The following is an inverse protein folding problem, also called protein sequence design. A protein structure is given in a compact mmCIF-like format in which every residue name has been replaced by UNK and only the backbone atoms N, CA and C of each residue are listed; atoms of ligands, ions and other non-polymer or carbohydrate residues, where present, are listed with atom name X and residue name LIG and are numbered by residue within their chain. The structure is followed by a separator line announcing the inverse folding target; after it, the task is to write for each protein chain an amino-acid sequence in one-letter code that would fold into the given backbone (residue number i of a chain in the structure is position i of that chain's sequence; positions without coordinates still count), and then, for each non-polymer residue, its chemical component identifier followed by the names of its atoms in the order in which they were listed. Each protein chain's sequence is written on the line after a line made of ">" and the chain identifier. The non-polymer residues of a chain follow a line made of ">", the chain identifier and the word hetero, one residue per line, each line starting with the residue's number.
data_IF_257418301611
#
_entry.id   IF_257418301611
#
_cell.length_a   1.000
_cell.length_b   1.000
_cell.length_c   1.000
_cell.angle_alpha   90.00
_cell.angle_beta   90.00
_cell.angle_gamma   90.00
#
_symmetry.space_group_name_H-M   'P 1'
#
loop_
_entity.id
_entity.type
_entity.pdbx_description
1 polymer ?
#
# COMPACT_ATOMS: atom_id res chain seq x y z
N UNK A 1 -43.88 -7.56 -1.08
CA UNK A 1 -42.19 -7.86 -1.73
C UNK A 1 -42.18 -6.86 -2.07
N UNK A 2 -40.98 -6.95 -0.97
CA UNK A 2 -39.72 -5.54 -1.33
C UNK A 2 -39.07 -5.54 -2.72
N UNK A 3 -38.92 -5.35 -3.73
CA UNK A 3 -37.67 -5.19 -4.35
C UNK A 3 -36.09 -5.13 -4.37
N UNK A 4 -35.47 -5.62 -4.06
CA UNK A 4 -34.20 -5.62 -4.31
C UNK A 4 -33.31 -5.14 -5.15
N UNK A 5 -33.24 -3.96 -5.22
CA UNK A 5 -32.13 -2.87 -6.46
C UNK A 5 -30.99 -3.47 -5.93
N UNK A 6 -30.62 -4.12 -6.67
CA UNK A 6 -28.67 -4.20 -6.46
C UNK A 6 -28.06 -3.25 -7.21
N UNK A 7 -27.14 -2.58 -6.52
CA UNK A 7 -26.60 -1.74 -6.76
C UNK A 7 -25.51 -1.76 -8.30
N UNK A 8 -26.12 -0.85 -9.40
CA UNK A 8 -25.53 -0.88 -10.48
C UNK A 8 -24.32 -0.38 -10.43
N UNK A 9 -23.15 -1.34 -10.58
CA UNK A 9 -21.78 -1.22 -10.18
C UNK A 9 -21.23 -0.18 -12.01
N UNK A 10 -20.71 0.98 -10.93
CA UNK A 10 -20.38 1.91 -11.87
C UNK A 10 -18.99 1.68 -11.85
N UNK A 11 -18.28 1.16 -13.31
CA UNK A 11 -16.82 0.91 -13.75
C UNK A 11 -16.20 2.21 -13.54
N UNK A 12 -15.58 2.39 -11.85
CA UNK A 12 -14.54 2.83 -11.76
C UNK A 12 -13.06 3.23 -12.34
N UNK A 13 -13.33 4.36 -13.11
CA UNK A 13 -11.71 4.61 -13.55
C UNK A 13 -10.54 4.49 -13.08
N UNK A 14 -10.11 3.15 -13.14
CA UNK A 14 -8.85 2.89 -12.61
C UNK A 14 -7.68 3.80 -12.99
N UNK A 15 -8.08 5.05 -13.73
CA UNK A 15 -6.99 5.73 -14.06
C UNK A 15 -5.56 6.13 -12.78
N UNK A 16 -5.46 5.00 -12.72
CA UNK A 16 -4.15 5.24 -11.73
C UNK A 16 -3.08 6.42 -11.76
N UNK A 17 -3.16 7.38 -10.84
CA UNK A 17 -2.95 9.16 -10.75
C UNK A 17 -2.00 9.03 -12.23
N UNK A 18 -2.45 10.22 -12.96
CA UNK A 18 -1.66 11.00 -13.78
C UNK A 18 -0.24 11.23 -13.69
N UNK A 19 -0.24 11.57 -12.33
CA UNK A 19 1.60 12.24 -12.07
C UNK A 19 1.94 11.39 -11.42
N UNK A 20 1.36 10.38 -10.77
CA UNK A 20 2.36 8.92 -10.67
C UNK A 20 3.15 8.18 -12.09
N UNK A 21 2.27 8.02 -12.84
CA UNK A 21 2.27 7.24 -14.33
C UNK A 21 3.03 8.10 -15.05
N UNK A 22 3.39 9.28 -15.12
CA UNK A 22 4.13 10.41 -16.04
C UNK A 22 5.63 10.22 -15.36
N UNK A 23 5.61 10.56 -14.09
CA UNK A 23 6.74 10.41 -13.20
C UNK A 23 7.44 9.21 -12.85
N UNK A 24 7.14 8.04 -13.20
CA UNK A 24 7.69 6.99 -13.50
C UNK A 24 7.86 6.58 -14.82
N UNK A 25 6.96 6.44 -15.78
CA UNK A 25 7.83 6.95 -17.19
C UNK A 25 9.03 7.37 -17.55
N UNK A 26 8.91 8.95 -16.76
CA UNK A 26 10.17 9.94 -17.17
C UNK A 26 11.32 9.41 -16.42
N UNK A 27 11.10 8.75 -15.48
CA UNK A 27 12.34 8.26 -14.06
C UNK A 27 12.49 7.15 -15.21
N UNK A 28 12.19 6.15 -15.06
CA UNK A 28 12.23 4.90 -15.91
C UNK A 28 13.19 5.50 -17.48
N UNK A 29 12.52 6.22 -18.71
CA UNK A 29 13.05 6.39 -19.98
C UNK A 29 14.35 6.95 -19.40
N UNK A 30 14.79 7.97 -18.19
CA UNK A 30 15.81 8.68 -18.38
C UNK A 30 16.93 7.51 -17.40
N UNK A 31 16.56 6.82 -16.83
CA UNK A 31 17.23 5.66 -16.51
C UNK A 31 17.88 4.72 -17.49
N UNK A 32 16.98 4.14 -18.34
CA UNK A 32 17.20 3.52 -20.02
C UNK A 32 17.91 4.66 -20.37
N UNK A 33 18.13 5.62 -20.64
CA UNK A 33 18.68 6.78 -21.37
C UNK A 33 20.36 6.29 -20.79
N UNK A 34 20.26 6.95 -19.74
CA UNK A 34 21.69 6.93 -19.37
C UNK A 34 22.60 5.58 -19.06
N UNK A 35 21.69 4.18 -19.09
CA UNK A 35 22.39 2.93 -18.98
C UNK A 35 22.68 2.76 -20.61
N UNK A 36 21.92 3.32 -21.97
CA UNK A 36 22.74 3.14 -22.73
C UNK A 36 23.79 3.89 -23.39
N UNK A 37 23.74 5.15 -23.22
CA UNK A 37 24.93 6.13 -23.31
C UNK A 37 26.13 5.55 -22.57
N UNK A 38 26.03 4.86 -20.86
CA UNK A 38 26.95 4.27 -20.30
C UNK A 38 27.62 2.99 -20.82
N UNK A 39 26.56 2.06 -21.68
CA UNK A 39 27.06 0.96 -22.56
C UNK A 39 27.87 1.77 -23.31
N UNK A 40 27.15 2.90 -24.74
CA UNK A 40 28.20 3.39 -25.52
C UNK A 40 29.02 3.81 -25.05
N UNK A 41 29.85 4.42 -24.49
CA UNK A 41 31.22 4.90 -23.46
C UNK A 41 31.76 3.67 -23.47
N UNK A 42 31.23 2.71 -22.94
CA UNK A 42 31.86 1.53 -22.24
C UNK A 42 32.62 0.72 -23.76
N UNK A 43 31.78 0.59 -24.71
CA UNK A 43 31.67 -0.19 -26.03
C UNK A 43 32.98 0.87 -26.66
N UNK A 44 33.01 1.99 -27.07
CA UNK A 44 33.89 2.72 -27.69
C UNK A 44 35.30 2.96 -27.26
N UNK A 45 35.13 2.96 -25.70
CA UNK A 45 36.48 2.50 -24.72
C UNK A 45 37.11 1.30 -25.36
N UNK A 46 36.28 0.67 -25.24
CA UNK A 46 36.66 -1.34 -25.42
C UNK A 46 37.13 -1.21 -26.92
N UNK A 47 36.38 -0.76 -27.79
CA UNK A 47 36.57 -0.91 -29.14
C UNK A 47 37.81 0.12 -29.44
N UNK A 48 37.98 1.62 -29.09
CA UNK A 48 39.05 2.25 -29.22
C UNK A 48 40.90 1.27 -28.62
N UNK A 49 40.75 0.66 -27.54
CA UNK A 49 41.54 -0.50 -26.98
C UNK A 49 42.11 -0.79 -27.74
N UNK A 50 41.03 -1.95 -28.22
CA UNK A 50 41.21 -2.70 -29.16
C UNK A 50 41.68 -2.59 -30.74
N UNK A 51 41.31 -1.73 -31.17
CA UNK A 51 41.64 -1.16 -32.13
C UNK A 51 43.25 -0.44 -32.25
N UNK A 52 43.41 -0.05 -31.34
CA UNK A 52 44.84 0.44 -30.75
C UNK A 52 45.97 -0.26 -31.23
N UNK A 53 45.52 -1.46 -30.29
CA UNK A 53 46.63 -2.71 -29.86
C UNK A 53 46.13 -3.36 -31.46
N UNK A 54 45.61 -3.51 -31.95
CA UNK A 54 45.38 -4.50 -33.45
C UNK A 54 45.98 -3.61 -34.81
N UNK A 55 45.96 -2.18 -34.57
CA UNK A 55 46.76 -1.60 -35.33
C UNK A 55 47.90 -1.52 -35.57
N UNK A 56 48.54 -1.93 -34.25
CA UNK A 56 50.22 -2.18 -33.58
C UNK A 56 50.73 -3.46 -34.28
N UNK A 57 49.86 -4.39 -34.30
CA UNK A 57 49.79 -5.56 -35.15
C UNK A 57 49.79 -5.95 -36.34
N UNK A 58 49.13 -5.32 -37.34
CA UNK A 58 48.90 -5.47 -38.75
C UNK A 58 50.40 -5.63 -39.09
N UNK A 59 51.47 -5.48 -38.48
CA UNK A 59 52.33 -6.14 -39.69
C UNK A 59 52.70 -7.57 -40.08
N UNK A 60 51.70 -8.61 -39.79
CA UNK A 60 51.53 -9.80 -40.18
C UNK A 60 50.51 -10.60 -40.19
N UNK A 61 50.08 -10.87 -41.56
CA UNK A 61 49.53 -12.05 -41.80
C UNK A 61 47.65 -11.74 -41.94
N UNK A 62 47.13 -11.96 -43.15
CA UNK A 62 45.80 -12.02 -44.18
C UNK A 62 44.87 -13.75 -42.61
N UNK A 63 44.33 -12.74 -41.90
CA UNK A 63 43.27 -13.99 -41.33
C UNK A 63 41.74 -14.30 -41.82
N UNK A 64 41.35 -14.84 -42.37
CA UNK A 64 40.04 -15.11 -42.11
C UNK A 64 39.18 -14.20 -41.00
N UNK A 65 37.50 -13.24 -41.66
CA UNK A 65 37.22 -12.34 -41.38
C UNK A 65 36.44 -13.33 -39.48
N UNK A 66 36.26 -14.45 -39.92
CA UNK A 66 35.17 -14.91 -38.78
C UNK A 66 36.32 -15.33 -37.62
N UNK A 67 38.04 -15.43 -37.61
CA UNK A 67 38.31 -15.59 -36.74
C UNK A 67 38.93 -14.57 -35.78
N UNK A 68 38.72 -13.20 -36.89
CA UNK A 68 38.61 -11.85 -36.16
C UNK A 68 37.48 -12.01 -35.09
N UNK A 69 36.29 -11.97 -35.86
CA UNK A 69 35.13 -11.39 -35.33
C UNK A 69 34.41 -12.50 -34.27
N UNK A 70 34.90 -13.50 -33.58
CA UNK A 70 34.56 -14.14 -32.73
C UNK A 70 35.47 -13.69 -31.35
N UNK A 71 36.88 -13.83 -31.25
CA UNK A 71 37.35 -13.08 -29.80
C UNK A 71 36.44 -11.57 -29.40
N UNK A 72 36.04 -11.13 -30.64
CA UNK A 72 35.90 -9.21 -30.37
C UNK A 72 34.42 -9.82 -29.74
N UNK A 73 33.75 -10.22 -30.41
CA UNK A 73 32.02 -10.71 -29.78
C UNK A 73 32.20 -11.44 -28.48
N UNK A 74 33.04 -12.17 -28.06
CA UNK A 74 33.01 -12.70 -26.86
C UNK A 74 33.22 -11.47 -25.56
N UNK A 75 34.39 -10.94 -26.51
CA UNK A 75 34.72 -9.73 -25.32
C UNK A 75 33.81 -8.76 -25.18
N UNK A 76 33.10 -8.31 -25.92
CA UNK A 76 32.05 -7.76 -25.58
C UNK A 76 31.48 -8.27 -25.01
N UNK A 77 30.66 -9.25 -25.06
CA UNK A 77 29.36 -10.04 -24.12
C UNK A 77 29.79 -9.81 -23.00
N UNK A 78 30.74 -10.47 -23.05
CA UNK A 78 31.99 -10.22 -21.17
C UNK A 78 31.72 -9.27 -20.66
N UNK A 79 32.25 -8.20 -21.09
CA UNK A 79 32.25 -6.66 -21.11
C UNK A 79 30.65 -6.35 -20.60
N UNK A 80 29.82 -6.65 -21.55
CA UNK A 80 28.44 -5.98 -21.41
C UNK A 80 27.66 -6.78 -20.52
N UNK A 81 27.32 -7.91 -20.22
CA UNK A 81 26.55 -8.87 -19.36
C UNK A 81 26.68 -8.21 -18.32
N UNK A 82 28.41 -8.26 -17.18
CA UNK A 82 28.17 -7.76 -15.81
C UNK A 82 27.85 -6.51 -15.99
N UNK A 83 27.65 -5.67 -16.86
CA UNK A 83 26.95 -3.98 -16.86
C UNK A 83 25.35 -3.96 -16.87
N UNK A 84 25.21 -4.87 -17.87
CA UNK A 84 23.62 -4.79 -17.99
C UNK A 84 23.07 -5.77 -16.58
N UNK A 85 23.80 -6.26 -15.98
CA UNK A 85 23.20 -7.03 -14.63
C UNK A 85 23.42 -6.30 -13.51
N UNK A 86 24.50 -5.52 -13.69
CA UNK A 86 24.65 -4.24 -12.31
C UNK A 86 23.64 -3.37 -12.53
N UNK A 87 23.21 -2.63 -13.16
CA UNK A 87 22.12 -1.50 -13.61
C UNK A 87 20.99 -2.16 -13.59
N UNK A 88 20.28 -3.38 -14.04
CA UNK A 88 19.57 -4.49 -13.77
C UNK A 88 19.28 -3.86 -11.72
N UNK A 89 20.35 -4.07 -11.40
CA UNK A 89 20.20 -4.84 -9.89
C UNK A 89 20.11 -3.59 -9.08
N UNK A 90 20.69 -2.50 -9.86
CA UNK A 90 20.24 -1.46 -9.18
C UNK A 90 18.83 -0.23 -9.29
N UNK A 91 18.60 -1.02 -10.81
CA UNK A 91 17.07 -0.38 -10.98
C UNK A 91 16.05 -1.13 -10.23
N UNK A 92 15.98 -2.33 -9.54
CA UNK A 92 15.69 -3.45 -9.03
C UNK A 92 15.63 -3.02 -7.28
N UNK A 93 16.53 -2.50 -6.89
CA UNK A 93 16.94 -1.94 -5.71
C UNK A 93 15.99 -0.96 -5.21
N UNK A 94 15.99 0.16 -6.65
CA UNK A 94 15.32 1.25 -6.29
C UNK A 94 13.63 1.13 -6.47
N UNK A 95 13.65 -0.01 -7.05
CA UNK A 95 12.11 -0.30 -6.82
C UNK A 95 11.55 -0.57 -6.02
N UNK A 96 12.09 -1.37 -5.57
CA UNK A 96 11.43 -2.21 -4.07
C UNK A 96 11.87 -1.39 -2.85
N UNK A 97 12.86 -0.86 -2.95
CA UNK A 97 13.22 0.61 -1.89
C UNK A 97 11.62 1.71 -1.68
N UNK A 98 11.37 1.54 -3.13
CA UNK A 98 10.24 2.84 -3.09
C UNK A 98 8.72 2.32 -2.83
N UNK A 99 8.75 0.68 -3.06
CA UNK A 99 7.34 -0.22 -3.31
C UNK A 99 7.21 -0.57 -1.30
N UNK A 100 9.03 -0.60 -0.65
CA UNK A 100 8.90 -1.37 0.69
C UNK A 100 8.21 -0.33 1.92
N UNK A 101 9.17 1.62 1.36
CA UNK A 101 8.54 2.58 2.16
C UNK A 101 6.70 2.71 2.74
N UNK A 102 6.01 2.49 1.44
CA UNK A 102 4.64 2.46 1.32
C UNK A 102 4.02 1.65 2.01
N UNK A 103 4.75 0.44 1.79
CA UNK A 103 4.46 -1.09 2.74
C UNK A 103 3.83 -0.18 4.49
N UNK A 104 5.65 -0.05 4.45
CA UNK A 104 5.75 -0.22 6.11
C UNK A 104 5.10 0.74 6.87
N UNK A 105 5.01 1.92 6.04
CA UNK A 105 3.68 2.92 6.80
C UNK A 105 2.49 2.42 6.80
N UNK A 106 2.04 1.64 5.99
CA UNK A 106 0.56 0.40 5.91
C UNK A 106 0.88 -0.44 7.25
N UNK A 107 1.63 -0.80 7.37
CA UNK A 107 1.53 -2.11 8.68
C UNK A 107 1.72 -1.58 9.90
N UNK A 108 2.12 -0.54 10.17
CA UNK A 108 2.05 0.38 11.43
C UNK A 108 1.18 1.07 11.38
N UNK A 109 0.03 1.45 10.64
CA UNK A 109 -1.10 2.02 10.86
C UNK A 109 -2.09 1.15 11.18
N UNK A 110 -2.39 -0.63 9.98
CA UNK A 110 -2.80 -1.87 10.31
C UNK A 110 -2.65 -2.20 11.58
N UNK A 111 -1.65 -2.02 12.32
CA UNK A 111 -1.19 -2.25 13.58
C UNK A 111 -1.95 -1.92 14.78
N UNK A 112 -1.84 -0.75 14.45
CA UNK A 112 -2.80 0.90 15.66
C UNK A 112 -4.43 0.28 15.37
N UNK A 113 -4.35 0.49 14.18
CA UNK A 113 -5.82 0.01 13.91
C UNK A 113 -6.19 -1.38 14.92
N UNK A 114 -5.70 -2.07 14.47
CA UNK A 114 -5.84 -3.82 15.03
C UNK A 114 -5.35 -3.52 16.71
N UNK A 115 -5.07 -2.65 17.37
CA UNK A 115 -4.82 -1.95 18.62
C UNK A 115 -6.07 -1.58 19.33
N UNK A 116 -7.08 -1.30 18.58
CA UNK A 116 -8.35 -0.34 18.86
C UNK A 116 -8.46 1.09 18.97
N UNK A 117 -6.97 1.92 18.54
CA UNK A 117 -6.71 3.28 17.77
C UNK A 117 -7.06 3.15 16.88
N UNK A 118 -8.15 3.71 16.36
CA UNK A 118 -9.04 4.04 15.34
C UNK A 118 -8.62 5.73 14.89
N UNK A 119 -8.44 6.45 15.88
CA UNK A 119 -8.30 7.84 15.54
C UNK A 119 -6.88 8.34 14.63
N UNK A 120 -6.11 7.30 14.77
CA UNK A 120 -4.85 7.50 13.36
C UNK A 120 -4.85 7.47 12.16
N UNK A 121 -4.76 8.42 11.31
CA UNK A 121 -5.46 8.40 10.37
C UNK A 121 -3.70 7.66 9.47
N UNK A 122 -4.14 7.58 8.37
CA UNK A 122 -2.48 7.02 7.01
C UNK A 122 -2.88 8.22 6.37
N UNK A 123 -1.42 8.84 6.70
CA UNK A 123 -1.09 10.04 5.39
C UNK A 123 -1.07 9.88 4.26
N UNK A 124 -1.89 10.83 3.15
CA UNK A 124 -2.06 10.21 2.07
C UNK A 124 -0.93 10.34 1.37
N UNK A 125 0.49 10.43 1.53
CA UNK A 125 1.86 10.28 0.80
C UNK A 125 2.31 8.98 1.30
N UNK A 126 2.00 8.90 2.43
CA UNK A 126 2.45 6.73 2.69
C UNK A 126 2.23 5.76 2.28
N UNK A 127 0.98 5.80 1.27
CA UNK A 127 0.46 4.52 0.73
C UNK A 127 0.15 4.95 -0.79
N UNK A 128 0.10 3.98 -1.71
CA UNK A 128 -0.03 3.67 -3.14
C UNK A 128 -2.03 4.60 -3.38
N UNK A 129 -1.78 5.63 -4.38
CA UNK A 129 -3.05 6.51 -4.11
C UNK A 129 -4.31 5.70 -4.04
N UNK A 130 -5.19 6.22 -2.77
CA UNK A 130 -6.39 5.43 -2.86
C UNK A 130 -6.56 4.69 -1.63
N UNK A 131 -4.89 3.94 -1.34
CA UNK A 131 -5.23 2.81 -0.18
C UNK A 131 -5.35 4.06 1.58
N UNK A 132 -5.15 5.18 1.10
CA UNK A 132 -5.06 5.98 2.60
C UNK A 132 -6.57 6.13 2.93
N UNK A 133 -7.23 6.78 1.73
CA UNK A 133 -8.71 7.09 1.96
C UNK A 133 -9.37 6.14 1.94
N UNK A 134 -9.10 4.94 1.39
CA UNK A 134 -9.90 3.52 1.87
C UNK A 134 -9.76 3.10 3.03
N UNK A 135 -8.53 3.31 3.60
CA UNK A 135 -8.13 2.90 4.98
C UNK A 135 -8.86 3.64 5.86
N UNK A 136 -8.82 5.11 5.88
CA UNK A 136 -9.35 6.18 6.59
C UNK A 136 -10.83 5.77 6.94
N UNK A 137 -11.59 5.55 5.36
CA UNK A 137 -12.91 5.71 5.80
C UNK A 137 -13.30 4.32 6.22
N UNK A 138 -12.78 3.17 6.40
CA UNK A 138 -13.04 1.70 7.32
C UNK A 138 -12.48 2.09 8.54
N UNK A 139 -11.44 2.79 9.18
CA UNK A 139 -11.25 2.92 10.22
C UNK A 139 -12.26 4.30 10.78
N UNK A 140 -12.62 4.86 10.61
CA UNK A 140 -13.80 5.65 10.69
C UNK A 140 -15.19 5.21 10.89
N UNK A 141 -15.37 4.26 9.93
CA UNK A 141 -16.47 3.48 9.85
C UNK A 141 -16.81 2.39 11.58
N UNK A 142 -15.27 2.12 11.49
CA UNK A 142 -15.19 0.59 13.05
C UNK A 142 -14.89 1.65 14.25
N UNK A 143 -14.79 3.21 14.29
CA UNK A 143 -14.74 3.96 15.25
C UNK A 143 -15.74 4.31 15.79
N UNK A 144 -16.86 4.80 14.87
CA UNK A 144 -18.39 5.26 14.85
C UNK A 144 -18.77 3.83 15.22
N UNK A 145 -18.66 2.87 14.51
CA UNK A 145 -19.39 1.76 15.30
C UNK A 145 -19.26 1.08 16.89
N UNK A 146 -17.52 1.30 17.28
CA UNK A 146 -17.49 1.32 18.55
C UNK A 146 -17.84 1.98 18.91
N UNK A 147 -18.32 3.52 19.11
CA UNK A 147 -18.63 4.53 19.74
C UNK A 147 -19.99 4.58 20.22
N UNK A 148 -20.77 3.62 19.46
CA UNK A 148 -22.05 3.40 19.68
C UNK A 148 -22.51 2.56 20.60
N UNK A 149 -21.37 1.59 20.73
CA UNK A 149 -21.50 0.35 21.78
C UNK A 149 -20.81 1.24 22.79
N UNK A 150 -20.20 2.02 22.82
CA UNK A 150 -19.62 2.30 24.44
C UNK A 150 -20.35 3.18 25.09
N UNK A 151 -21.35 4.08 24.51
CA UNK A 151 -22.18 4.95 24.44
C UNK A 151 -23.13 4.29 25.50
N UNK A 152 -24.36 2.95 24.39
CA UNK A 152 -24.86 1.97 24.71
C UNK A 152 -24.50 1.58 26.18
N UNK A 153 -22.72 1.07 26.79
CA UNK A 153 -22.54 0.85 27.59
C UNK A 153 -22.99 1.67 28.19
N UNK A 154 -22.25 2.40 28.75
CA UNK A 154 -22.30 3.82 29.83
C UNK A 154 -23.79 4.26 29.84
N UNK A 155 -25.13 4.25 28.98
CA UNK A 155 -26.41 4.16 29.27
C UNK A 155 -26.62 2.94 30.17
N UNK A 156 -26.00 1.95 29.96
CA UNK A 156 -26.69 0.99 30.84
C UNK A 156 -25.92 0.83 32.36
N UNK A 157 -24.73 1.12 32.05
CA UNK A 157 -24.15 1.36 33.62
C UNK A 157 -25.35 2.27 34.18
N UNK A 158 -25.01 3.58 33.44
CA UNK A 158 -25.73 4.75 34.36
C UNK A 158 -27.60 4.13 34.50
N UNK A 159 -27.88 3.31 34.14
CA UNK A 159 -29.58 2.40 34.14
C UNK A 159 -29.44 1.60 35.45
N UNK A 160 -28.21 0.93 35.72
CA UNK A 160 -28.01 -0.02 36.51
C UNK A 160 -27.49 0.81 37.70
N UNK A 161 -26.81 1.83 37.88
CA UNK A 161 -26.97 3.10 39.26
C UNK A 161 -27.83 3.33 39.92
N UNK A 162 -28.51 3.81 38.38
CA UNK A 162 -30.10 4.76 39.03
C UNK A 162 -30.87 2.93 39.56
N UNK A 163 -31.21 1.89 39.37
CA UNK A 163 -31.83 1.41 39.99
C UNK A 163 -31.37 0.47 41.33
N UNK A 164 -30.18 0.83 41.40
CA UNK A 164 -28.92 0.28 42.41
C UNK A 164 -29.32 1.45 44.05
N UNK A 165 -29.55 2.26 43.46
CA UNK A 165 -29.99 3.84 44.57
C UNK A 165 -31.57 3.65 44.95
N UNK A 166 -32.23 3.52 43.79
CA UNK A 166 -33.94 2.76 44.01
C UNK A 166 -33.83 1.51 44.80
N UNK A 167 -33.11 1.23 44.47
CA UNK A 167 -33.22 -0.18 45.65
C UNK A 167 -32.96 0.05 47.03
N UNK A 168 -32.16 0.53 47.27
CA UNK A 168 -31.78 1.44 48.69
C UNK A 168 -32.29 2.16 49.31
N UNK A 169 -33.24 3.04 48.80
CA UNK A 169 -33.67 4.08 49.26
C UNK A 169 -35.46 3.58 49.11
N UNK A 170 -36.25 3.21 49.93
CA UNK A 170 -37.56 2.81 50.55
C UNK A 170 -38.06 3.55 49.74
N UNK A 171 -39.48 3.24 48.52
CA UNK A 171 -40.88 3.93 48.01
C UNK A 171 -40.13 4.08 46.58
N UNK A 172 -40.06 3.58 45.24
CA UNK A 172 -40.23 3.85 44.03
C UNK A 172 -41.97 3.18 43.38
N UNK A 173 -41.98 3.86 42.49
CA UNK A 173 -43.80 3.54 42.32
C UNK A 173 -43.21 2.41 41.19
N UNK A 174 -43.97 1.23 41.00
CA UNK A 174 -43.34 0.34 39.96
C UNK A 174 -43.74 0.82 38.76
N UNK A 175 -44.31 2.37 38.50
CA UNK A 175 -44.09 2.59 36.85
C UNK A 175 -42.89 2.98 36.50
N UNK A 176 -41.86 3.39 37.41
CA UNK A 176 -40.68 3.82 37.31
C UNK A 176 -39.63 2.71 37.48
N UNK A 177 -39.66 1.74 37.98
CA UNK A 177 -38.87 0.17 37.46
C UNK A 177 -39.39 -0.26 35.98
N UNK A 178 -40.07 -0.19 35.87
CA UNK A 178 -40.67 -0.59 34.62
C UNK A 178 -40.11 0.40 33.72
N UNK A 179 -40.43 1.48 33.62
CA UNK A 179 -39.38 2.70 32.57
C UNK A 179 -37.71 2.40 32.69
N UNK A 180 -37.12 2.34 33.43
CA UNK A 180 -35.67 1.69 33.87
C UNK A 180 -35.32 0.59 32.65
N UNK A 181 -36.48 -0.37 33.48
CA UNK A 181 -36.34 -1.91 32.52
C UNK A 181 -36.37 -1.38 31.06
N UNK A 182 -37.44 -1.25 30.62
CA UNK A 182 -37.60 -0.70 29.25
C UNK A 182 -36.88 0.68 28.31
N UNK A 183 -35.90 1.10 29.49
CA UNK A 183 -34.78 1.99 28.58
C UNK A 183 -33.69 0.75 28.34
N UNK A 184 -33.37 -0.15 29.46
CA UNK A 184 -31.67 -1.08 29.41
C UNK A 184 -32.46 -2.13 28.27
N UNK A 185 -33.82 -1.99 28.15
CA UNK A 185 -34.22 -3.27 27.07
C UNK A 185 -33.82 -2.44 25.97
N UNK A 186 -34.13 -1.51 25.56
CA UNK A 186 -34.31 -0.85 24.41
C UNK A 186 -32.50 -0.12 23.53
N UNK A 187 -31.79 -0.06 24.69
CA UNK A 187 -30.17 -0.01 24.66
C UNK A 187 -29.91 -0.80 24.43
N UNK A 188 -30.24 -2.51 25.02
CA UNK A 188 -29.46 -3.46 24.70
C UNK A 188 -30.09 -4.16 23.15
N UNK A 189 -31.16 -3.77 22.83
CA UNK A 189 -31.66 -3.76 21.32
C UNK A 189 -30.55 -3.14 20.45
N UNK A 190 -30.04 -2.11 20.65
CA UNK A 190 -29.77 -1.35 19.97
C UNK A 190 -27.93 -1.41 19.40
N UNK A 191 -27.89 -1.88 20.80
CA UNK A 191 -26.45 -2.27 21.04
C UNK A 191 -26.76 -3.46 19.98
N UNK A 192 -27.43 -4.81 20.23
CA UNK A 192 -26.72 -6.00 19.93
C UNK A 192 -27.26 -6.05 18.02
N UNK A 193 -28.29 -4.97 17.84
CA UNK A 193 -28.31 -4.42 16.32
C UNK A 193 -27.44 -4.17 15.76
N UNK A 194 -26.13 -3.40 16.31
CA UNK A 194 -24.79 -2.91 15.49
C UNK A 194 -24.19 -4.21 15.91
N UNK A 195 -23.70 -4.78 16.56
CA UNK A 195 -23.10 -5.69 16.90
C UNK A 195 -23.62 -6.79 15.88
N UNK A 196 -24.61 -7.08 15.33
CA UNK A 196 -25.43 -7.75 14.12
C UNK A 196 -24.86 -7.63 12.95
N UNK A 197 -24.41 -6.02 12.71
CA UNK A 197 -23.82 -5.44 11.39
C UNK A 197 -22.38 -5.80 11.20
N UNK A 198 -21.86 -5.91 12.40
CA UNK A 198 -20.65 -6.47 12.72
C UNK A 198 -20.86 -8.18 12.29
N UNK A 199 -21.61 -8.77 11.04
CA UNK A 199 -21.53 -10.39 10.69
C UNK A 199 -19.89 -10.77 10.75
N UNK A 200 -19.00 -11.16 11.90
CA UNK A 200 -17.83 -12.18 12.13
C UNK A 200 -18.25 -13.17 11.42
#
# INVERSE_FOLDING_TARGET
>A
MAEQTFPRFRRRHFFVNKKMQSRFVVGFALAVFVGIVLNMLLVYFLIDRELTAELYKIHIKVRTTSEIAIPILWKLTVATVPVIVVVAALIGRILLKRVEAPMAGLRGSVAKVGAGKFAERVSPGSAPSGLPESFNGMAGCFEDGFRVVIDSAAAMERSFNELSLTQKGTASSGSDLKRILDNLASERKRAQKEISRFKL
#
